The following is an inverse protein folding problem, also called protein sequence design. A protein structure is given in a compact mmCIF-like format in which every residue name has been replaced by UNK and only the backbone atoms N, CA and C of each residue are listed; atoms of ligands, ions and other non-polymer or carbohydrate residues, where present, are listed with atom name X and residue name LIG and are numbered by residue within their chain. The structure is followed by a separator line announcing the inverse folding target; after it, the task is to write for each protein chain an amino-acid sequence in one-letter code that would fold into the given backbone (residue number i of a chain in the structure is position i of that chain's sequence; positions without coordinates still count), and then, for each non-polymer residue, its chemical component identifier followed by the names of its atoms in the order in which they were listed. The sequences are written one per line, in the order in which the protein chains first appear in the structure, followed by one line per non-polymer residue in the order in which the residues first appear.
data_IF_450783828217
#
_entry.id   IF_450783828217
#
_cell.length_a   1.000
_cell.length_b   1.000
_cell.length_c   1.000
_cell.angle_alpha   90.00
_cell.angle_beta   90.00
_cell.angle_gamma   90.00
#
_symmetry.space_group_name_H-M   'P 1'
#
loop_
_entity.id
_entity.type
_entity.pdbx_description
1 polymer ?
#
# COMPACT_ATOMS: atom_id res chain seq x y z
N UNK A 1 -36.69 0.66 -4.86
CA UNK A 1 -36.01 0.44 -3.73
C UNK A 1 -34.54 0.10 -3.33
N UNK A 2 -33.87 -0.10 -4.58
CA UNK A 2 -32.34 -0.91 -5.02
C UNK A 2 -31.46 0.57 -4.93
N UNK A 3 -32.03 1.68 -5.94
CA UNK A 3 -31.00 2.91 -6.02
C UNK A 3 -31.18 3.88 -4.80
N UNK A 4 -32.28 3.92 -4.02
CA UNK A 4 -32.41 4.27 -2.64
C UNK A 4 -31.12 3.97 -1.84
N UNK A 5 -31.26 1.90 -1.89
CA UNK A 5 -29.56 1.78 -1.13
C UNK A 5 -28.97 2.05 -1.78
N UNK A 6 -28.84 2.10 -2.77
CA UNK A 6 -27.35 2.58 -3.36
C UNK A 6 -27.03 3.84 -3.33
N UNK A 7 -27.57 4.86 -3.50
CA UNK A 7 -27.93 6.14 -3.10
C UNK A 7 -27.10 6.30 -1.58
N UNK A 8 -27.28 5.62 -0.40
CA UNK A 8 -27.43 5.95 0.59
C UNK A 8 -26.17 5.17 1.06
N UNK A 9 -25.70 4.17 0.30
CA UNK A 9 -24.12 4.19 0.46
C UNK A 9 -23.22 4.76 -0.24
N UNK A 10 -23.68 5.16 -1.08
CA UNK A 10 -22.56 6.18 -1.76
C UNK A 10 -22.60 7.88 -0.95
N UNK A 11 -23.47 7.95 -0.59
CA UNK A 11 -23.34 8.95 0.37
C UNK A 11 -22.61 9.30 1.98
N UNK A 12 -22.84 7.70 1.84
CA UNK A 12 -22.09 7.08 3.58
C UNK A 12 -20.52 7.47 3.25
N UNK A 13 -20.33 6.80 1.95
CA UNK A 13 -18.77 6.35 1.53
C UNK A 13 -18.40 7.83 1.45
N UNK A 14 -18.82 8.73 0.73
CA UNK A 14 -18.49 10.26 0.88
C UNK A 14 -18.42 10.89 2.23
N UNK A 15 -19.16 10.79 2.87
CA UNK A 15 -19.29 11.27 4.35
C UNK A 15 -17.71 10.83 5.14
N UNK A 16 -17.71 9.67 4.32
CA UNK A 16 -16.40 8.98 5.56
C UNK A 16 -15.02 9.98 4.28
N UNK A 17 -15.36 10.00 2.99
CA UNK A 17 -14.53 10.68 2.25
C UNK A 17 -13.89 11.96 2.96
N UNK A 18 -14.80 13.30 2.99
CA UNK A 18 -15.43 14.28 3.38
C UNK A 18 -14.37 14.61 5.06
N UNK A 19 -14.98 13.25 5.97
CA UNK A 19 -13.90 13.54 7.07
C UNK A 19 -12.39 13.39 7.47
N UNK A 20 -12.24 12.46 6.35
CA UNK A 20 -11.23 11.89 5.54
C UNK A 20 -9.70 13.13 5.29
N UNK A 21 -10.56 14.11 4.52
CA UNK A 21 -9.34 14.91 3.87
C UNK A 21 -9.73 15.83 4.93
N UNK A 22 -10.70 16.15 5.69
CA UNK A 22 -10.51 17.59 6.67
C UNK A 22 -9.26 16.75 7.79
N UNK A 23 -9.17 15.83 8.19
CA UNK A 23 -8.36 15.58 8.68
C UNK A 23 -7.01 15.22 8.48
N UNK A 24 -6.92 14.73 7.43
CA UNK A 24 -5.38 14.79 6.65
C UNK A 24 -4.98 15.91 6.37
N UNK A 25 -5.85 17.19 5.70
CA UNK A 25 -5.18 18.86 5.46
C UNK A 25 -4.98 18.91 7.10
N UNK A 26 -5.77 18.79 8.04
CA UNK A 26 -5.59 19.36 9.60
C UNK A 26 -4.15 18.69 10.12
N UNK A 27 -3.84 17.40 9.73
CA UNK A 27 -2.54 16.67 10.25
C UNK A 27 -1.41 17.10 9.46
N UNK A 28 -1.66 17.40 8.11
CA UNK A 28 -0.42 17.57 6.97
C UNK A 28 0.12 19.18 7.69
N UNK A 29 -0.88 20.13 8.16
CA UNK A 29 -0.49 21.51 8.88
C UNK A 29 0.72 21.00 9.98
N UNK A 30 -0.23 19.93 11.05
CA UNK A 30 0.53 19.67 12.18
C UNK A 30 2.25 18.99 12.19
N UNK A 31 2.08 17.84 10.87
CA UNK A 31 3.32 17.71 10.13
C UNK A 31 4.29 18.42 10.18
N UNK A 32 3.77 19.49 9.19
CA UNK A 32 4.72 20.98 9.06
C UNK A 32 5.49 21.32 10.18
N UNK A 33 4.48 21.74 10.99
CA UNK A 33 4.57 22.90 12.42
C UNK A 33 5.73 21.35 13.25
N UNK A 34 5.70 20.86 13.38
CA UNK A 34 6.34 19.32 13.91
C UNK A 34 7.21 19.26 13.76
N UNK A 35 7.17 19.06 12.44
CA UNK A 35 9.12 18.78 11.49
C UNK A 35 9.70 19.42 10.52
N UNK A 36 9.12 20.71 11.05
CA UNK A 36 9.92 22.09 9.89
C UNK A 36 11.36 22.07 9.86
N UNK A 37 11.98 21.59 10.89
CA UNK A 37 13.12 21.90 11.08
C UNK A 37 14.26 20.51 10.20
N UNK A 38 13.22 19.75 9.80
CA UNK A 38 13.74 18.48 8.92
C UNK A 38 13.25 18.78 7.04
N UNK A 39 14.16 19.02 6.61
CA UNK A 39 14.70 19.58 5.74
C UNK A 39 13.28 18.80 4.28
N UNK A 40 12.38 19.34 3.33
CA UNK A 40 11.68 18.90 2.91
C UNK A 40 9.94 19.12 3.89
N UNK A 41 10.84 19.73 4.90
CA UNK A 41 8.54 19.81 5.11
C UNK A 41 9.11 21.58 6.04
N UNK A 42 10.25 22.19 5.88
CA UNK A 42 10.31 23.62 6.24
C UNK A 42 9.76 24.22 4.71
N UNK A 43 8.04 23.93 4.91
CA UNK A 43 7.28 24.85 3.41
C UNK A 43 6.65 25.79 4.26
N UNK A 44 6.54 27.43 3.91
CA UNK A 44 5.58 28.25 4.49
C UNK A 44 4.23 27.94 4.21
N UNK A 45 2.99 27.04 4.89
CA UNK A 45 1.92 26.60 4.72
C UNK A 45 1.27 28.01 4.37
N UNK A 46 1.42 28.84 5.37
CA UNK A 46 0.71 30.20 5.35
C UNK A 46 0.86 31.25 3.72
N UNK A 47 1.62 30.40 3.27
CA UNK A 47 1.92 30.69 1.10
C UNK A 47 0.76 30.72 0.98
N UNK A 48 0.33 29.32 0.68
CA UNK A 48 -0.65 28.53 -0.12
C UNK A 48 -1.69 29.31 -0.10
N UNK A 49 -2.22 29.40 -1.66
CA UNK A 49 -3.47 30.27 -2.15
C UNK A 49 -4.55 29.78 -1.42
N UNK A 50 -5.03 29.65 -0.24
CA UNK A 50 -6.21 29.25 0.26
C UNK A 50 -7.38 28.84 -0.71
N UNK A 51 -8.14 29.38 -1.88
CA UNK A 51 -8.91 29.25 -2.60
C UNK A 51 -8.46 27.81 -3.33
N UNK A 52 -7.54 27.72 -3.78
CA UNK A 52 -7.02 26.57 -3.95
C UNK A 52 -6.87 25.36 -3.53
N UNK A 53 -6.39 25.68 -2.19
CA UNK A 53 -6.55 24.72 -0.97
C UNK A 53 -8.04 24.17 -1.27
N UNK A 54 -9.13 25.08 -1.41
CA UNK A 54 -10.06 24.80 -0.61
C UNK A 54 -11.14 23.95 -2.20
N UNK A 55 -10.54 24.21 -3.55
CA UNK A 55 -10.39 23.52 -4.67
C UNK A 55 -10.16 22.51 -4.35
N UNK A 56 -9.00 21.74 -3.74
CA UNK A 56 -8.22 20.98 -3.74
C UNK A 56 -9.12 20.15 -2.71
N UNK A 57 -9.59 20.58 -1.76
CA UNK A 57 -10.56 19.69 -1.22
C UNK A 57 -11.84 19.27 -1.75
N UNK A 58 -12.26 19.86 -2.45
CA UNK A 58 -13.61 19.58 -3.27
C UNK A 58 -12.99 18.54 -4.49
N UNK A 59 -12.62 18.75 -4.83
CA UNK A 59 -11.57 17.87 -6.38
C UNK A 59 -11.57 16.59 -5.47
N UNK A 60 -10.75 16.88 -4.42
CA UNK A 60 -10.23 15.18 -3.84
C UNK A 60 -11.53 14.36 -3.60
N UNK A 61 -12.38 14.99 -3.42
CA UNK A 61 -13.63 14.16 -2.93
C UNK A 61 -14.22 13.55 -4.10
N UNK A 62 -14.39 13.96 -5.31
CA UNK A 62 -15.35 13.56 -6.47
C UNK A 62 -14.60 12.84 -6.70
N UNK A 63 -13.26 11.72 -7.19
CA UNK A 63 -13.35 10.42 -7.47
C UNK A 63 -14.21 9.42 -6.43
N UNK A 64 -14.41 9.97 -5.17
CA UNK A 64 -15.51 8.99 -3.87
C UNK A 64 -16.96 8.28 -4.72
N UNK A 65 -17.28 9.46 -5.39
CA UNK A 65 -18.70 9.37 -6.70
C UNK A 65 -18.90 7.73 -7.54
N UNK A 66 -16.86 7.59 -7.94
CA UNK A 66 -16.96 6.49 -9.00
C UNK A 66 -16.49 5.48 -8.31
N UNK A 67 -16.18 5.19 -7.16
CA UNK A 67 -15.88 3.91 -6.20
C UNK A 67 -16.17 2.80 -6.16
N UNK A 68 -16.09 1.52 -6.48
CA UNK A 68 -17.61 0.44 -6.36
C UNK A 68 -17.20 0.15 -5.03
N UNK A 69 -18.58 0.79 -4.78
CA UNK A 69 -19.30 0.05 -3.32
C UNK A 69 -20.02 -1.39 -2.97
N UNK A 70 -20.55 -1.58 -4.46
CA UNK A 70 -21.22 -2.68 -3.55
C UNK A 70 -20.93 -4.48 -4.07
N UNK A 71 -19.58 -4.38 -4.11
CA UNK A 71 -18.83 -5.67 -4.31
C UNK A 71 -17.60 -6.18 -3.11
N UNK A 72 -17.98 -7.50 -2.91
CA UNK A 72 -16.69 -8.03 -2.20
C UNK A 72 -15.31 -8.44 -2.78
N UNK A 73 -14.89 -7.24 -3.65
CA UNK A 73 -13.70 -7.84 -4.15
C UNK A 73 -12.44 -7.26 -3.99
N UNK A 74 -11.32 -7.87 -4.03
CA UNK A 74 -10.27 -7.24 -3.81
C UNK A 74 -9.94 -6.23 -4.51
N UNK A 75 -10.07 -5.69 -5.74
CA UNK A 75 -10.07 -4.46 -6.06
C UNK A 75 -11.00 -3.71 -5.83
N UNK A 76 -12.14 -3.54 -5.23
CA UNK A 76 -12.63 -2.52 -4.05
C UNK A 76 -11.99 -2.18 -2.82
N UNK A 77 -11.55 -3.00 -1.92
CA UNK A 77 -10.30 -3.01 -1.15
C UNK A 77 -8.89 -2.17 -1.54
N UNK A 78 -8.91 -2.79 -3.07
CA UNK A 78 -7.23 -1.88 -3.61
C UNK A 78 -7.63 -0.41 -3.92
N UNK A 79 -9.08 -0.50 -4.55
CA UNK A 79 -9.22 1.26 -4.94
C UNK A 79 -9.61 2.24 -3.37
N UNK A 80 -9.88 1.42 -2.37
CA UNK A 80 -10.46 2.15 -0.76
C UNK A 80 -8.93 2.65 -0.51
N UNK A 81 -8.19 1.60 -0.40
CA UNK A 81 -6.50 1.65 0.18
C UNK A 81 -5.83 3.09 -0.17
N UNK A 82 -5.90 2.65 -2.00
CA UNK A 82 -5.20 3.60 -2.83
C UNK A 82 -6.02 5.14 -2.92
N UNK A 83 -6.88 5.07 -3.13
CA UNK A 83 -8.12 6.77 -2.88
C UNK A 83 -7.36 7.52 -1.47
N UNK A 84 -7.52 6.81 0.18
CA UNK A 84 -7.18 7.19 0.79
C UNK A 84 -5.96 7.92 1.45
N UNK A 85 -4.79 6.58 0.51
CA UNK A 85 -3.43 7.14 0.94
C UNK A 85 -2.67 7.48 0.05
N UNK A 86 -2.39 7.68 -1.45
CA UNK A 86 -1.98 7.63 -2.21
C UNK A 86 -3.33 8.79 -3.24
N UNK A 87 -4.21 8.83 -3.47
CA UNK A 87 -4.80 10.04 -4.07
C UNK A 87 -5.26 11.08 -3.64
N UNK A 88 -5.81 11.45 -2.51
CA UNK A 88 -5.99 12.21 -1.48
C UNK A 88 -5.33 12.81 -1.05
N UNK A 89 -3.95 12.13 -0.67
CA UNK A 89 -3.03 12.79 0.29
C UNK A 89 -2.19 13.76 -0.73
N UNK A 90 -1.61 13.01 -2.39
CA UNK A 90 -1.90 14.10 -3.16
C UNK A 90 -2.14 15.08 -3.89
N UNK A 91 -3.20 15.22 -3.85
CA UNK A 91 -4.36 16.15 -4.10
C UNK A 91 -4.20 16.87 -3.42
N UNK A 92 -4.05 17.24 -2.10
CA UNK A 92 -4.21 17.86 -1.16
C UNK A 92 -3.03 18.49 -0.40
N UNK A 93 -1.99 18.21 -0.81
CA UNK A 93 -0.53 18.00 -0.68
C UNK A 93 0.09 19.47 -2.05
N UNK A 94 -0.29 19.38 -3.39
CA UNK A 94 -0.21 20.29 -4.22
C UNK A 94 -0.16 21.69 -4.12
N UNK A 95 -1.28 22.37 -3.65
CA UNK A 95 -1.71 23.38 -2.98
C UNK A 95 -0.68 23.99 -2.40
N UNK A 96 0.42 22.90 -1.57
CA UNK A 96 0.86 23.22 -0.34
C UNK A 96 2.69 23.31 -1.24
N UNK A 97 3.10 22.54 -1.31
CA UNK A 97 3.92 22.13 -2.25
C UNK A 97 4.78 22.54 -3.13
N UNK A 98 3.82 23.19 -4.66
CA UNK A 98 3.79 23.47 -5.82
C UNK A 98 3.39 24.87 -5.72
N UNK A 99 3.36 25.72 -4.27
CA UNK A 99 2.89 27.02 -4.66
C UNK A 99 4.13 28.32 -5.24
N UNK A 100 5.46 27.42 -5.78
CA UNK A 100 6.40 28.35 -6.48
C UNK A 100 5.97 28.47 -7.83
N UNK A 101 4.80 27.75 -8.67
CA UNK A 101 4.37 27.65 -10.06
C UNK A 101 2.89 28.48 -9.80
N UNK A 102 2.56 29.13 -11.47
CA UNK A 102 1.27 29.73 -11.11
C UNK A 102 -0.19 28.69 -10.71
N UNK A 103 -0.94 29.72 -10.57
CA UNK A 103 -2.15 28.80 -9.61
C UNK A 103 -2.52 27.90 -10.50
N UNK A 104 -2.78 28.20 -11.99
CA UNK A 104 -3.46 27.69 -13.15
C UNK A 104 -2.70 26.00 -13.08
N UNK A 105 -1.64 26.66 -13.42
CA UNK A 105 -0.73 25.04 -13.75
C UNK A 105 -0.79 23.94 -12.40
N UNK A 106 -1.03 24.29 -10.99
CA UNK A 106 -1.50 23.77 -9.84
C UNK A 106 -3.10 22.86 -10.33
N UNK A 107 -3.97 23.92 -10.44
CA UNK A 107 -5.12 23.45 -10.58
C UNK A 107 -5.76 22.35 -11.95
N UNK A 108 -4.21 22.48 -12.89
CA UNK A 108 -4.36 21.70 -14.08
C UNK A 108 -3.92 20.02 -13.74
N UNK A 109 -2.40 19.78 -13.43
CA UNK A 109 -2.28 18.94 -12.36
C UNK A 109 -3.19 18.39 -11.44
N UNK A 110 -4.27 19.06 -10.38
CA UNK A 110 -5.32 18.30 -9.77
C UNK A 110 -6.19 17.84 -10.70
N UNK A 111 -7.02 18.45 -11.45
CA UNK A 111 -7.72 17.90 -12.61
C UNK A 111 -7.46 17.04 -13.88
N UNK A 112 -6.38 17.22 -14.06
CA UNK A 112 -6.08 15.69 -14.78
C UNK A 112 -5.43 14.53 -14.10
N UNK A 113 -4.97 15.02 -12.29
CA UNK A 113 -4.64 13.57 -11.94
C UNK A 113 -5.94 13.02 -11.67
N UNK A 114 -7.33 13.59 -11.35
CA UNK A 114 -9.29 13.33 -10.99
C UNK A 114 -9.19 12.67 -12.07
N UNK A 115 -9.37 13.05 -13.59
CA UNK A 115 -9.86 12.81 -14.39
C UNK A 115 -9.03 11.52 -14.86
N UNK A 116 -7.94 11.83 -14.92
CA UNK A 116 -6.82 10.27 -14.70
C UNK A 116 -7.73 9.43 -13.91
N UNK A 117 -7.76 9.32 -12.37
CA UNK A 117 -8.04 8.46 -12.04
C UNK A 117 -9.71 8.20 -11.76
N UNK A 118 -10.21 8.73 -12.00
CA UNK A 118 -11.80 8.75 -12.85
C UNK A 118 -11.92 7.80 -13.83
N UNK A 119 -10.94 8.12 -14.83
CA UNK A 119 -11.43 7.34 -16.05
C UNK A 119 -11.01 6.04 -15.62
N UNK A 120 -9.89 5.68 -15.36
CA UNK A 120 -9.18 4.49 -14.50
C UNK A 120 -10.65 3.86 -14.41
N UNK A 121 -11.09 4.45 -12.98
CA UNK A 121 -12.44 3.08 -12.22
C UNK A 121 -13.14 3.32 -13.10
N UNK A 122 -13.83 4.26 -14.05
CA UNK A 122 -15.02 3.73 -14.98
C UNK A 122 -14.16 2.89 -15.80
N UNK A 123 -13.27 3.29 -16.75
CA UNK A 123 -12.35 1.93 -17.87
C UNK A 123 -11.99 0.48 -17.14
N UNK A 124 -11.95 0.54 -15.52
CA UNK A 124 -12.15 -0.72 -15.20
C UNK A 124 -13.20 -1.38 -14.93
N UNK A 125 -14.27 -0.33 -14.28
CA UNK A 125 -15.77 -1.37 -14.41
C UNK A 125 -16.24 -1.82 -15.55
N UNK A 126 -15.79 -1.06 -16.57
CA UNK A 126 -16.42 -1.37 -18.07
C UNK A 126 -15.66 -2.66 -18.49
N UNK A 127 -14.41 -2.57 -18.35
CA UNK A 127 -13.49 -3.91 -18.43
C UNK A 127 -13.86 -5.14 -17.82
N UNK A 128 -13.76 -4.72 -16.61
CA UNK A 128 -14.65 -5.91 -15.52
C UNK A 128 -16.12 -6.41 -16.27
N UNK A 129 -16.60 -6.06 -17.20
CA UNK A 129 -17.98 -6.49 -17.42
C UNK A 129 -17.45 -7.32 -18.44
N UNK A 130 -16.47 -6.88 -19.34
CA UNK A 130 -16.42 -7.88 -20.34
C UNK A 130 -15.28 -8.89 -20.72
N UNK A 131 -14.26 -8.81 -19.59
CA UNK A 131 -13.52 -9.75 -19.24
C UNK A 131 -14.31 -10.51 -18.87
N UNK A 132 -14.33 -12.20 -19.69
CA UNK A 132 -14.71 -13.81 -19.29
C UNK A 132 -13.87 -13.95 -18.63
N UNK A 133 -14.00 -14.60 -17.26
CA UNK A 133 -13.90 -14.95 -16.22
C UNK A 133 -12.31 -15.94 -17.36
N UNK A 134 -11.30 -15.91 -17.11
CA UNK A 134 -10.71 -16.47 -17.25
C UNK A 134 -10.59 -18.06 -16.78
N UNK A 135 -11.48 -18.79 -17.11
CA UNK A 135 -11.55 -19.91 -16.54
C UNK A 135 -10.09 -20.62 -16.68
N UNK A 136 -8.81 -20.81 -15.41
CA UNK A 136 -7.65 -21.33 -15.84
C UNK A 136 -8.02 -21.99 -15.46
N UNK A 137 -8.47 -23.40 -16.30
CA UNK A 137 -8.54 -24.94 -16.47
C UNK A 137 -6.97 -25.45 -16.54
N UNK A 138 -6.07 -25.04 -15.63
CA UNK A 138 -4.95 -25.41 -15.75
C UNK A 138 -4.61 -25.43 -14.32
N UNK A 139 -4.52 -27.03 -14.38
CA UNK A 139 -3.00 -28.09 -14.48
C UNK A 139 -3.71 -29.13 -14.02
N UNK A 140 -3.68 -30.29 -14.92
CA UNK A 140 -3.34 -31.56 -14.62
C UNK A 140 -2.20 -31.96 -12.93
N UNK A 141 -3.48 -32.70 -12.36
CA UNK A 141 -3.22 -33.34 -10.71
C UNK A 141 -1.12 -33.28 -10.92
N UNK A 142 -0.76 -33.62 -11.62
CA UNK A 142 0.36 -33.81 -11.71
C UNK A 142 1.23 -32.28 -11.82
N UNK A 143 1.24 -31.59 -12.40
CA UNK A 143 0.95 -30.20 -12.36
C UNK A 143 1.15 -29.19 -10.80
N UNK A 144 -0.16 -29.59 -10.38
CA UNK A 144 -0.59 -29.41 -9.44
C UNK A 144 0.38 -29.45 -8.15
N UNK A 145 0.88 -30.71 -8.02
CA UNK A 145 1.99 -31.56 -6.91
C UNK A 145 3.53 -30.58 -6.89
N UNK A 146 3.74 -30.53 -8.63
CA UNK A 146 5.17 -29.65 -8.79
C UNK A 146 5.05 -28.67 -8.36
N UNK A 147 3.53 -27.43 -8.26
CA UNK A 147 3.66 -26.26 -8.09
C UNK A 147 3.88 -26.08 -6.23
N UNK A 148 2.89 -27.49 -5.39
CA UNK A 148 2.95 -27.71 -4.14
C UNK A 148 4.65 -27.85 -3.66
N UNK A 149 5.16 -28.34 -4.35
CA UNK A 149 6.68 -29.40 -4.73
C UNK A 149 7.80 -27.91 -4.20
N UNK A 150 7.60 -27.31 -5.68
CA UNK A 150 7.84 -25.90 -5.72
C UNK A 150 7.65 -24.61 -4.45
N UNK A 151 6.77 -24.66 -3.98
CA UNK A 151 6.15 -23.49 -3.49
C UNK A 151 6.70 -23.99 -1.78
N UNK A 152 6.50 -25.60 -1.11
CA UNK A 152 7.02 -25.94 -0.16
C UNK A 152 8.73 -25.86 -0.05
N UNK A 153 9.47 -25.89 -1.24
CA UNK A 153 10.96 -26.02 -1.35
C UNK A 153 11.47 -24.64 -1.05
N UNK A 154 10.14 -23.41 -1.99
CA UNK A 154 11.09 -22.33 -1.85
C UNK A 154 11.04 -21.66 -0.49
N UNK A 155 9.56 -22.26 0.69
CA UNK A 155 9.60 -21.78 1.47
C UNK A 155 10.62 -22.67 2.63
N UNK A 156 11.12 -23.77 2.60
CA UNK A 156 12.45 -24.50 3.13
C UNK A 156 13.57 -24.26 3.22
N UNK A 157 14.01 -24.29 1.55
CA UNK A 157 15.44 -23.78 1.22
C UNK A 157 15.38 -22.17 1.31
N UNK A 158 14.16 -21.09 1.31
CA UNK A 158 14.61 -20.23 1.42
C UNK A 158 14.92 -20.12 3.10
N UNK A 159 14.58 -20.89 4.20
CA UNK A 159 14.83 -20.58 5.51
C UNK A 159 16.00 -21.11 5.85
N UNK A 160 16.42 -22.26 5.22
CA UNK A 160 17.81 -22.84 5.48
C UNK A 160 19.06 -21.75 4.65
N UNK A 161 18.65 -21.02 3.70
CA UNK A 161 19.49 -20.37 3.46
C UNK A 161 19.53 -18.65 4.10
N UNK A 162 18.73 -18.10 4.86
CA UNK A 162 18.69 -17.42 5.95
C UNK A 162 19.34 -17.55 7.18
N UNK A 163 19.07 -18.85 7.81
CA UNK A 163 19.99 -19.33 8.90
C UNK A 163 21.25 -20.00 8.26
N UNK A 164 21.30 -20.21 7.29
CA UNK A 164 23.07 -20.50 6.74
C UNK A 164 23.85 -18.83 6.25
N UNK A 165 23.02 -18.24 6.16
CA UNK A 165 23.55 -16.27 6.03
C UNK A 165 24.03 -15.41 6.70
N UNK A 166 22.76 -15.88 7.82
CA UNK A 166 22.78 -14.58 9.21
C UNK A 166 22.87 -15.29 10.34
N UNK A 167 23.27 -16.82 10.03
CA UNK A 167 23.11 -17.33 11.35
C UNK A 167 21.73 -17.82 11.99
N UNK A 168 21.35 -18.30 12.85
CA UNK A 168 19.98 -18.51 14.57
C UNK A 168 20.22 -17.79 15.37
N UNK A 169 19.84 -16.34 15.50
CA UNK A 169 20.16 -15.67 16.44
C UNK A 169 18.85 -15.02 16.67
N UNK A 170 18.31 -15.42 18.08
CA UNK A 170 16.88 -14.51 18.04
C UNK A 170 16.98 -13.03 19.45
N UNK A 171 17.90 -12.52 18.80
CA UNK A 171 18.63 -10.72 20.17
C UNK A 171 17.30 -10.21 19.18
N UNK A 172 16.54 -9.62 20.12
CA UNK A 172 15.18 -8.79 19.41
C UNK A 172 15.60 -7.74 19.68
N UNK A 173 16.39 -6.98 18.62
CA UNK A 173 16.28 -5.36 18.49
C UNK A 173 15.76 -4.54 19.18
N UNK A 174 15.81 -3.53 20.41
CA UNK A 174 14.77 -2.91 20.94
C UNK A 174 14.30 -1.74 19.99
N UNK A 175 13.25 -1.21 20.05
CA UNK A 175 12.46 -0.51 19.26
C UNK A 175 12.81 0.75 19.03
N UNK A 176 13.47 1.24 19.62
CA UNK A 176 14.43 2.60 19.25
C UNK A 176 15.67 2.31 18.50
N UNK A 177 16.42 1.08 18.42
CA UNK A 177 17.45 0.98 17.85
C UNK A 177 17.52 0.19 16.78
N UNK A 178 16.84 0.00 16.00
CA UNK A 178 16.20 -0.48 14.61
C UNK A 178 16.60 0.28 13.77
N UNK A 179 17.23 1.23 13.63
CA UNK A 179 18.37 1.95 12.72
C UNK A 179 19.26 1.09 12.24
N UNK A 180 20.06 1.34 13.99
CA UNK A 180 21.47 0.92 13.85
C UNK A 180 21.65 -0.76 13.17
N UNK A 181 20.15 -1.45 13.18
CA UNK A 181 19.87 -2.56 12.83
C UNK A 181 20.05 -2.92 11.77
N UNK A 182 19.24 -2.03 11.34
CA UNK A 182 19.15 -2.02 9.64
C UNK A 182 20.30 -1.49 8.75
N UNK A 183 21.19 -0.69 8.80
CA UNK A 183 22.72 -0.27 8.86
C UNK A 183 23.50 -1.01 8.72
N UNK A 184 23.53 -2.19 9.78
CA UNK A 184 24.47 -3.65 9.76
C UNK A 184 23.89 -4.65 9.18
N UNK A 185 22.32 -4.89 9.06
CA UNK A 185 21.88 -5.72 8.22
C UNK A 185 22.12 -5.02 6.29
N UNK A 186 21.79 -3.79 5.67
CA UNK A 186 22.43 -3.61 4.39
C UNK A 186 23.75 -3.30 4.19
N UNK A 187 24.47 -3.35 5.38
CA UNK A 187 26.10 -3.53 5.26
C UNK A 187 26.00 -4.92 4.88
N UNK A 188 25.67 -6.33 5.72
CA UNK A 188 25.62 -7.59 5.50
C UNK A 188 25.44 -8.72 4.12
N UNK A 189 23.79 -7.10 3.49
CA UNK A 189 23.34 -7.10 2.27
C UNK A 189 24.61 -7.09 1.40
N UNK A 190 25.50 -6.51 1.26
CA UNK A 190 26.71 -5.92 0.27
C UNK A 190 27.10 -6.80 -0.48
N UNK A 191 27.65 -7.98 0.63
CA UNK A 191 28.23 -9.55 -0.29
C UNK A 191 27.19 -10.62 0.03
N UNK A 192 25.66 -10.59 -0.46
CA UNK A 192 24.99 -11.57 -0.71
C UNK A 192 24.21 -11.34 -2.14
N UNK A 193 23.69 -12.21 -2.26
CA UNK A 193 22.67 -12.43 -3.88
C UNK A 193 21.55 -11.29 -3.20
N UNK A 194 21.00 -10.51 -4.08
CA UNK A 194 19.57 -9.94 -4.50
C UNK A 194 18.82 -10.94 -3.96
N UNK A 195 18.67 -11.94 -4.30
CA UNK A 195 17.49 -12.69 -4.26
C UNK A 195 17.11 -12.88 -2.92
N UNK A 196 18.06 -13.14 -2.09
CA UNK A 196 17.89 -13.41 -0.72
C UNK A 196 17.38 -12.34 0.31
N UNK A 197 17.80 -10.99 0.15
CA UNK A 197 16.94 -9.68 0.32
C UNK A 197 15.37 -10.01 -0.09
N UNK A 198 15.06 -10.47 -0.92
CA UNK A 198 13.83 -10.88 -1.42
C UNK A 198 12.94 -11.79 -1.19
N UNK A 199 13.58 -12.92 -0.51
CA UNK A 199 13.29 -13.94 0.15
C UNK A 199 12.74 -13.24 2.09
N UNK A 200 13.62 -12.32 2.40
CA UNK A 200 13.31 -12.05 3.62
C UNK A 200 11.53 -11.13 3.68
N UNK A 201 11.72 -10.24 2.82
CA UNK A 201 10.49 -9.15 2.34
C UNK A 201 9.48 -9.65 2.01
N UNK A 202 9.68 -11.00 1.21
CA UNK A 202 8.12 -12.59 0.78
C UNK A 202 8.01 -13.04 2.02
N UNK A 203 8.84 -13.11 2.90
CA UNK A 203 8.60 -14.15 4.04
C UNK A 203 8.06 -13.40 5.19
N UNK A 204 8.23 -11.60 5.23
CA UNK A 204 7.78 -11.00 6.16
C UNK A 204 5.85 -10.64 5.61
N UNK A 205 6.15 -10.22 4.10
CA UNK A 205 4.86 -9.50 4.03
C UNK A 205 3.79 -10.55 3.22
N UNK A 206 4.14 -11.71 2.61
CA UNK A 206 3.10 -12.92 2.12
C UNK A 206 3.20 -14.32 2.87
N UNK A 207 4.35 -14.69 3.35
CA UNK A 207 4.42 -16.10 3.95
C UNK A 207 3.78 -15.99 5.45
N UNK A 208 4.02 -15.22 6.04
CA UNK A 208 4.13 -15.31 7.36
C UNK A 208 2.72 -14.38 7.83
N UNK A 209 1.37 -13.61 7.18
CA UNK A 209 0.60 -13.14 6.90
C UNK A 209 -0.32 -14.27 6.82
N UNK A 210 0.02 -14.93 5.40
CA UNK A 210 -0.85 -16.21 4.83
C UNK A 210 -0.87 -17.29 5.94
N UNK A 211 0.23 -18.00 6.85
CA UNK A 211 0.19 -18.98 7.72
C UNK A 211 -0.64 -18.42 8.84
N UNK A 212 -0.74 -17.16 9.39
CA UNK A 212 -1.39 -16.78 10.35
C UNK A 212 -2.43 -16.65 10.11
N UNK A 213 -3.37 -16.10 9.06
CA UNK A 213 -4.83 -15.77 8.42
C UNK A 213 -5.08 -17.72 8.35
N UNK A 214 -4.12 -18.92 7.54
CA UNK A 214 -4.98 -19.59 7.30
C UNK A 214 -4.96 -20.77 8.37
N UNK A 215 -3.99 -20.26 9.66
CA UNK A 215 -4.15 -21.09 11.20
C UNK A 215 -5.40 -20.26 11.70
N UNK A 216 -5.96 -18.88 11.86
CA UNK A 216 -6.75 -18.47 11.98
C UNK A 216 -8.39 -18.98 11.35
N UNK A 217 -8.35 -19.43 10.51
CA UNK A 217 -9.11 -19.92 9.28
C UNK A 217 -9.33 -21.65 9.42
N UNK A 218 -8.45 -21.91 10.30
CA UNK A 218 -8.68 -23.59 10.33
C UNK A 218 -10.12 -24.07 11.49
N UNK A 219 -10.33 -25.34 10.96
CA UNK A 219 -11.62 -25.93 12.31
C UNK A 219 -10.32 -26.47 12.77
N UNK A 220 -9.66 -27.24 12.56
CA UNK A 220 -8.35 -27.85 13.34
C UNK A 220 -7.50 -27.36 14.67
N UNK A 221 -7.45 -27.39 15.55
CA UNK A 221 -6.79 -26.77 16.68
C UNK A 221 -5.17 -27.21 16.32
N UNK A 222 -4.84 -28.33 15.81
CA UNK A 222 -3.35 -28.69 15.82
C UNK A 222 -2.88 -27.69 14.64
N UNK A 223 -3.97 -27.46 13.64
CA UNK A 223 -3.05 -27.12 12.73
C UNK A 223 -3.24 -25.48 12.86
N UNK A 224 -4.51 -25.16 13.53
CA UNK A 224 -4.52 -23.54 13.76
C UNK A 224 -3.30 -23.20 14.75
N UNK A 225 -2.98 -23.94 15.67
CA UNK A 225 -1.86 -23.79 16.64
C UNK A 225 -0.27 -23.58 15.62
N UNK A 226 -0.53 -25.05 14.74
CA UNK A 226 1.26 -24.78 14.05
C UNK A 226 1.25 -23.64 13.24
N UNK A 227 0.04 -23.37 12.45
CA UNK A 227 -0.07 -22.44 11.23
C UNK A 227 0.38 -20.85 11.96
N UNK A 228 -0.25 -20.47 13.17
CA UNK A 228 -0.35 -19.27 13.78
C UNK A 228 1.38 -19.29 14.20
N UNK A 229 1.49 -20.39 14.91
CA UNK A 229 2.68 -20.11 15.74
C UNK A 229 4.27 -20.28 14.39
N UNK A 230 4.07 -20.80 13.35
CA UNK A 230 5.24 -21.05 12.13
C UNK A 230 5.24 -19.40 11.63
N UNK A 231 3.65 -18.46 11.55
CA UNK A 231 3.97 -17.49 11.10
C UNK A 231 4.64 -16.67 12.00
N UNK A 232 4.21 -16.37 13.26
CA UNK A 232 4.68 -15.38 14.00
C UNK A 232 6.36 -15.61 13.99
N UNK A 233 6.59 -17.04 14.11
CA UNK A 233 8.04 -17.45 14.36
C UNK A 233 8.95 -16.86 12.98
N UNK A 234 8.36 -16.74 12.02
CA UNK A 234 8.79 -16.37 10.63
C UNK A 234 9.38 -15.04 11.11
N UNK A 235 7.72 -13.80 11.24
CA UNK A 235 8.12 -12.96 11.44
C UNK A 235 9.03 -12.57 12.48
N UNK A 236 9.27 -12.60 13.80
CA UNK A 236 10.03 -12.78 14.98
C UNK A 236 11.72 -12.81 14.23
N UNK A 237 11.48 -13.88 13.32
CA UNK A 237 12.96 -14.08 13.05
C UNK A 237 12.98 -12.97 12.13
N UNK A 238 12.63 -12.64 10.96
CA UNK A 238 12.59 -12.02 10.20
C UNK A 238 12.83 -10.22 10.96
N UNK A 239 12.22 -10.04 12.01
CA UNK A 239 12.23 -8.48 12.64
C UNK A 239 13.57 -8.83 14.02
N UNK A 240 14.06 -9.57 14.07
CA UNK A 240 15.32 -10.26 14.67
C UNK A 240 16.57 -9.65 13.84
N UNK A 241 16.42 -10.38 12.63
CA UNK A 241 17.37 -10.10 11.30
C UNK A 241 17.32 -8.56 10.91
N UNK A 242 16.27 -8.14 10.67
CA UNK A 242 16.54 -6.97 9.79
C UNK A 242 15.91 -5.53 10.18
N UNK A 243 15.55 -5.94 11.56
CA UNK A 243 14.30 -4.86 12.46
C UNK A 243 13.65 -4.01 11.58
N UNK A 244 13.06 -4.70 10.47
CA UNK A 244 11.47 -4.40 10.01
C UNK A 244 10.67 -4.17 10.70
N UNK A 245 10.29 -3.04 11.46
CA UNK A 245 9.00 -2.88 11.98
C UNK A 245 7.15 -2.86 11.51
N UNK A 246 7.47 -3.36 9.58
CA UNK A 246 6.81 -3.13 8.80
C UNK A 246 6.38 -4.51 8.27
N UNK A 247 6.94 -5.65 8.79
CA UNK A 247 6.72 -7.16 8.77
C UNK A 247 5.68 -7.58 9.97
N UNK A 248 5.82 -7.19 11.36
CA UNK A 248 5.17 -6.94 12.55
C UNK A 248 3.85 -6.49 12.24
N UNK A 249 3.77 -4.90 11.62
CA UNK A 249 2.46 -4.59 10.97
C UNK A 249 1.63 -5.14 10.12
N UNK A 250 2.11 -6.12 9.13
CA UNK A 250 1.63 -6.50 7.67
C UNK A 250 0.88 -7.99 8.46
N UNK A 251 1.03 -8.61 9.60
CA UNK A 251 0.26 -9.64 10.44
C UNK A 251 -0.47 -8.95 10.84
N UNK A 252 -0.59 -7.90 11.75
CA UNK A 252 -1.79 -7.15 12.55
C UNK A 252 -2.82 -6.55 11.53
N UNK A 253 -2.12 -5.71 10.26
CA UNK A 253 -2.80 -5.33 9.40
C UNK A 253 -4.24 -6.72 8.77
N UNK A 254 -3.26 -7.71 8.67
CA UNK A 254 -3.94 -8.72 7.76
C UNK A 254 -4.82 -9.74 8.81
N UNK A 255 -4.22 -9.48 10.33
CA UNK A 255 -5.53 -9.52 10.95
C UNK A 255 -6.22 -9.28 11.43
N UNK A 256 -6.05 -7.67 11.67
CA UNK A 256 -7.23 -7.13 11.63
C UNK A 256 -8.30 -6.36 10.50
N UNK A 257 -7.96 -6.36 9.47
CA UNK A 257 -8.45 -6.75 8.03
C UNK A 257 -9.36 -7.70 8.08
N UNK A 258 -8.93 -8.56 8.13
CA UNK A 258 -9.89 -10.07 8.29
C UNK A 258 -11.01 -10.13 9.39
N UNK A 259 -10.70 -9.89 10.28
CA UNK A 259 -12.23 -9.54 11.26
C UNK A 259 -12.81 -8.16 11.04
N UNK A 260 -12.31 -7.61 10.97
CA UNK A 260 -13.07 -6.06 10.15
C UNK A 260 -14.14 -6.56 8.97
N UNK A 261 -13.15 -7.44 8.03
CA UNK A 261 -14.30 -7.52 6.56
C UNK A 261 -14.93 -9.05 6.58
N UNK A 262 -14.93 -9.31 7.84
CA UNK A 262 -15.66 -11.01 8.74
C UNK A 262 -17.31 -10.25 8.53
N UNK A 263 -18.26 -11.67 7.53
CA UNK A 263 -19.35 -10.87 7.99
C UNK A 263 -19.80 -9.55 6.54
N UNK A 264 -18.92 -9.02 6.34
CA UNK A 264 -18.97 -7.49 5.64
C UNK A 264 -20.15 -7.06 4.48
N UNK A 265 -20.80 -6.73 4.18
CA UNK A 265 -21.92 -6.66 3.37
C UNK A 265 -21.31 -5.79 2.09
N UNK A 266 -20.19 -4.65 2.62
CA UNK A 266 -19.54 -4.00 1.37
C UNK A 266 -18.08 -3.67 2.37
N UNK A 267 -17.16 -3.98 1.27
CA UNK A 267 -16.01 -3.86 1.75
C UNK A 267 -15.33 -2.60 1.86
N UNK A 268 -15.58 -1.69 0.54
CA UNK A 268 -15.45 0.13 0.54
C UNK A 268 -15.82 0.02 1.98
N UNK A 269 -17.17 1.00 2.76
CA UNK A 269 -18.01 1.19 3.77
C UNK A 269 -17.18 0.60 4.56
N UNK A 270 -17.00 -0.86 5.01
CA UNK A 270 -16.19 -0.99 6.26
C UNK A 270 -14.85 -0.98 6.21
N UNK A 271 -14.15 -0.71 5.19
CA UNK A 271 -12.73 -0.02 5.31
C UNK A 271 -12.57 1.29 5.57
N UNK A 272 -13.44 2.05 4.80
CA UNK A 272 -13.33 3.89 5.24
C UNK A 272 -13.83 3.69 6.02
N UNK A 273 -14.78 3.19 6.58
CA UNK A 273 -15.41 3.25 8.40
C UNK A 273 -13.59 3.08 9.43
N UNK A 274 -13.01 2.30 9.06
CA UNK A 274 -11.92 1.77 9.61
C UNK A 274 -11.17 2.69 9.63
N UNK A 275 -10.47 3.04 8.92
CA UNK A 275 -9.41 3.95 8.51
C UNK A 275 -10.02 5.37 9.02
N UNK A 276 -11.21 6.14 8.70
CA UNK A 276 -11.24 6.94 9.65
C UNK A 276 -11.75 6.73 11.14
N UNK A 277 -12.24 6.26 11.42
CA UNK A 277 -12.42 5.73 12.77
C UNK A 277 -10.75 5.50 13.41
N UNK A 278 -10.27 4.51 12.98
CA UNK A 278 -8.53 4.64 13.45
C UNK A 278 -7.96 5.34 13.42
N UNK A 279 -7.84 6.06 12.43
CA UNK A 279 -7.29 7.70 12.43
C UNK A 279 -8.12 8.75 13.87
N UNK A 280 -9.19 8.78 13.95
CA UNK A 280 -10.20 9.51 14.99
C UNK A 280 -9.80 9.27 15.93
N UNK A 281 -9.55 7.86 16.81
CA UNK A 281 -8.57 7.92 17.83
C UNK A 281 -7.52 7.80 18.12
N UNK A 282 -6.55 8.13 16.77
CA UNK A 282 -4.85 7.97 17.41
C UNK A 282 -5.40 9.82 18.13
N UNK A 283 -6.40 10.66 16.67
CA UNK A 283 -5.80 12.05 17.60
C UNK A 283 -6.87 12.56 19.03
N UNK A 284 -7.80 11.77 19.19
CA UNK A 284 -8.73 11.86 20.58
C UNK A 284 -7.75 11.32 21.71
N UNK A 285 -6.66 10.35 21.34
CA UNK A 285 -5.49 9.85 22.30
C UNK A 285 -4.59 11.00 22.04
N UNK A 286 -4.10 11.43 21.10
CA UNK A 286 -2.99 12.58 21.01
C UNK A 286 -3.80 13.94 22.15
N UNK A 287 -4.93 14.25 21.89
CA UNK A 287 -5.72 15.61 22.75
C UNK A 287 -5.54 15.09 24.36
N UNK A 288 -5.71 13.48 24.44
CA UNK A 288 -6.29 13.16 26.03
C UNK A 288 -5.05 12.85 26.96
N UNK A 289 -3.61 12.45 25.77
CA UNK A 289 -2.81 12.14 26.95
C UNK A 289 -1.80 13.42 27.00
N UNK A 290 -1.82 14.35 26.26
CA UNK A 290 -1.19 16.06 26.15
C UNK A 290 0.52 15.58 26.16
N UNK A 291 0.68 14.77 25.53
CA UNK A 291 2.53 14.78 26.29
C UNK A 291 2.76 14.49 24.38
N UNK A 292 4.30 15.69 24.66
CA UNK A 292 4.70 15.46 23.81
C UNK A 292 5.71 14.65 23.18
N UNK A 293 5.74 13.99 23.22
CA UNK A 293 6.64 12.81 23.14
C UNK A 293 5.51 11.53 22.58
N UNK A 294 4.56 11.29 22.71
CA UNK A 294 3.69 10.90 22.40
C UNK A 294 3.22 11.38 21.02
N UNK A 295 2.64 12.60 21.10
CA UNK A 295 2.11 13.45 20.07
C UNK A 295 2.94 13.41 18.27
N UNK A 296 4.66 13.27 18.88
CA UNK A 296 5.70 13.44 18.05
C UNK A 296 5.53 12.04 17.42
N UNK A 297 5.46 10.86 18.69
CA UNK A 297 5.48 9.55 17.88
C UNK A 297 4.15 9.12 16.59
N UNK A 298 2.86 9.76 17.04
CA UNK A 298 1.93 9.75 16.30
C UNK A 298 2.21 10.42 14.79
N UNK A 299 2.57 11.76 15.22
CA UNK A 299 2.62 11.99 13.88
C UNK A 299 3.41 11.48 13.25
N UNK A 300 4.89 11.14 13.93
CA UNK A 300 5.75 10.62 12.90
C UNK A 300 4.96 9.06 12.02
N UNK A 301 3.96 8.79 12.74
CA UNK A 301 3.44 7.48 12.23
C UNK A 301 2.76 7.87 11.22
N UNK A 302 1.69 8.87 11.19
CA UNK A 302 0.52 10.11 10.33
C UNK A 302 1.74 9.95 8.66
N UNK A 303 2.55 10.72 9.22
CA UNK A 303 3.23 11.36 8.52
C UNK A 303 3.68 10.64 7.53
N UNK A 304 4.32 9.31 8.11
CA UNK A 304 4.85 7.93 6.96
C UNK A 304 3.52 7.01 6.17
N UNK A 305 2.26 7.07 6.89
CA UNK A 305 1.59 6.32 6.23
C UNK A 305 0.36 7.29 5.30
N UNK A 306 0.44 8.51 5.60
CA UNK A 306 -0.42 8.93 4.73
C UNK A 306 -0.03 10.28 4.14
N UNK A 307 0.66 11.17 4.48
CA UNK A 307 1.61 12.09 4.13
C UNK A 307 2.58 12.07 2.92
N UNK A 308 3.51 11.55 3.71
CA UNK A 308 4.76 11.63 2.57
C UNK A 308 4.34 10.94 0.82
N UNK A 309 3.48 9.85 0.90
CA UNK A 309 3.03 9.57 -0.44
C UNK A 309 2.74 10.61 -1.20
N UNK A 310 1.90 11.53 -0.80
CA UNK A 310 1.35 12.70 -1.56
C UNK A 310 2.67 14.04 -1.72
N UNK A 311 3.23 13.91 -0.38
CA UNK A 311 4.55 14.77 -0.98
C UNK A 311 5.54 14.03 -2.10
N UNK A 312 5.54 12.45 -1.96
CA UNK A 312 6.74 12.24 -2.77
C UNK A 312 6.00 12.83 -4.10
N UNK A 313 5.04 12.06 -4.48
CA UNK A 313 4.61 12.69 -5.84
C UNK A 313 4.18 14.16 -6.39
N UNK A 314 4.37 14.93 -5.14
CA UNK A 314 4.39 16.02 -5.53
C UNK A 314 6.05 16.88 -5.62
N UNK A 315 6.87 16.25 -5.33
CA UNK A 315 8.55 16.51 -5.23
C UNK A 315 8.81 15.67 -6.92
N UNK A 316 8.45 14.82 -6.87
CA UNK A 316 8.12 14.08 -8.29
C UNK A 316 7.89 14.99 -9.53
N UNK A 317 6.69 15.71 -9.36
CA UNK A 317 6.38 16.37 -10.02
C UNK A 317 6.76 18.07 -10.02
N UNK A 318 7.57 18.36 -8.84
CA UNK A 318 7.90 19.95 -8.98
C UNK A 318 9.38 19.73 -9.35
N UNK A 319 10.27 18.47 -9.32
CA UNK A 319 11.43 18.10 -9.93
C UNK A 319 11.02 18.22 -11.51
N UNK A 320 10.37 17.20 -12.22
CA UNK A 320 9.93 17.49 -13.49
C UNK A 320 9.59 18.86 -14.42
N UNK A 321 8.72 19.41 -13.71
CA UNK A 321 8.49 20.52 -14.14
C UNK A 321 9.88 21.28 -14.17
N UNK A 322 10.81 21.75 -13.18
CA UNK A 322 11.52 22.37 -13.15
C UNK A 322 12.82 22.48 -13.99
N UNK A 323 12.95 21.11 -14.63
CA UNK A 323 13.81 20.81 -15.39
C UNK A 323 13.19 20.06 -17.20
N UNK A 324 12.17 20.72 -17.41
CA UNK A 324 11.36 20.41 -18.70
C UNK A 324 10.76 19.11 -19.05
N UNK A 325 11.00 18.20 -18.43
CA UNK A 325 11.43 16.99 -19.18
C UNK A 325 9.86 16.31 -19.13
N UNK A 326 8.89 17.07 -19.20
CA UNK A 326 7.29 16.11 -19.31
C UNK A 326 7.12 16.36 -20.68
N UNK A 327 8.05 16.74 -21.29
CA UNK A 327 7.11 17.29 -23.07
C UNK A 327 8.09 16.34 -23.94
N UNK A 328 9.57 15.92 -23.60
CA UNK A 328 10.46 15.23 -24.36
C UNK A 328 10.18 13.74 -24.54
N UNK A 329 9.18 12.91 -23.50
CA UNK A 329 8.98 11.70 -23.54
C UNK A 329 10.62 10.54 -23.24
N UNK A 330 11.40 11.22 -23.11
CA UNK A 330 12.70 10.04 -22.91
C UNK A 330 12.62 10.01 -21.44
N UNK A 331 13.25 8.90 -21.41
CA UNK A 331 13.17 8.59 -19.61
C UNK A 331 14.00 9.12 -18.84
N UNK A 332 12.94 10.00 -18.04
CA UNK A 332 13.77 10.87 -17.37
C UNK A 332 14.43 10.48 -16.41
N UNK A 333 14.66 10.22 -15.60
CA UNK A 333 15.75 9.73 -15.07
C UNK A 333 15.74 8.68 -14.28
N UNK A 334 17.20 7.35 -14.78
CA UNK A 334 17.61 6.52 -13.59
C UNK A 334 17.53 7.16 -12.21
N UNK A 335 17.27 6.27 -11.22
CA UNK A 335 17.46 6.80 -9.76
C UNK A 335 16.80 7.95 -9.30
N UNK A 336 15.75 8.31 -10.37
CA UNK A 336 15.18 9.45 -9.94
C UNK A 336 14.61 9.99 -8.24
N UNK A 337 14.01 8.56 -7.37
CA UNK A 337 13.76 8.31 -5.96
C UNK A 337 14.86 8.47 -5.04
N UNK A 338 16.36 8.32 -5.72
CA UNK A 338 17.23 8.77 -4.82
C UNK A 338 17.18 10.17 -4.94
N UNK A 339 17.46 10.80 -6.39
CA UNK A 339 17.33 12.18 -6.57
C UNK A 339 16.64 13.14 -5.83
N UNK A 340 15.71 12.73 -5.95
CA UNK A 340 14.44 13.42 -4.83
C UNK A 340 14.65 13.59 -3.84
N UNK A 341 15.20 12.30 -2.96
CA UNK A 341 15.93 12.26 -1.73
C UNK A 341 17.13 13.18 -0.99
N UNK A 342 17.61 13.26 -2.39
CA UNK A 342 19.05 14.48 -2.40
C UNK A 342 18.82 15.99 -2.15
N UNK A 343 17.73 15.83 -2.95
CA UNK A 343 17.27 17.40 -3.37
C UNK A 343 16.44 17.83 -2.65
N UNK A 344 15.49 17.24 -1.88
CA UNK A 344 14.27 17.53 -1.57
C UNK A 344 14.15 17.40 0.23
N UNK A 345 14.82 16.08 0.54
CA UNK A 345 15.12 15.91 2.14
C UNK A 345 16.79 16.21 2.47
N UNK A 346 17.73 16.23 1.37
CA UNK A 346 19.04 16.24 1.71
C UNK A 346 19.76 15.02 1.85
N UNK A 347 18.69 14.02 1.95
CA UNK A 347 19.77 12.75 2.59
C UNK A 347 20.03 11.53 1.61
N UNK A 348 20.92 10.89 1.75
CA UNK A 348 21.01 9.92 0.48
C UNK A 348 19.97 9.10 0.73
N UNK A 349 18.92 8.34 -0.13
CA UNK A 349 18.04 7.89 0.46
C UNK A 349 17.03 7.54 -0.66
N UNK A 350 15.80 7.34 -0.53
CA UNK A 350 14.49 6.70 -1.40
C UNK A 350 13.85 7.25 -1.03
N UNK A 351 13.11 8.28 -1.78
CA UNK A 351 11.52 8.95 -1.94
C UNK A 351 10.36 8.40 -2.90
N UNK A 352 10.49 7.05 -3.13
CA UNK A 352 9.11 6.42 -4.29
C UNK A 352 8.03 7.33 -4.24
N UNK A 353 7.83 7.69 -5.27
CA UNK A 353 6.48 7.99 -5.25
C UNK A 353 5.14 6.94 -6.04
N UNK A 354 5.34 5.86 -5.69
CA UNK A 354 4.53 4.97 -5.86
C UNK A 354 4.78 4.73 -7.16
N UNK A 355 3.55 3.95 -7.48
CA UNK A 355 3.37 3.49 -9.29
C UNK A 355 3.65 4.72 -9.81
N UNK A 356 2.53 5.71 -9.52
CA UNK A 356 1.98 6.61 -10.24
C UNK A 356 3.66 7.67 -10.52
N UNK A 357 3.85 8.12 -9.71
CA UNK A 357 5.36 8.56 -9.92
C UNK A 357 6.47 7.83 -10.42
N UNK A 358 6.76 6.42 -10.04
CA UNK A 358 7.55 5.59 -10.78
C UNK A 358 7.79 5.31 -12.53
N UNK A 359 6.22 5.43 -12.43
CA UNK A 359 6.00 5.55 -14.45
C UNK A 359 6.02 6.72 -14.81
N UNK A 360 5.37 7.43 -13.84
CA UNK A 360 6.18 9.20 -14.61
C UNK A 360 7.07 9.10 -15.07
N UNK A 361 8.56 8.76 -13.89
CA UNK A 361 9.72 9.26 -13.77
C UNK A 361 10.15 8.36 -15.26
N UNK A 362 9.40 7.33 -15.81
CA UNK A 362 10.90 6.15 -16.61
C UNK A 362 9.93 6.78 -17.98
N UNK A 363 8.44 7.32 -18.04
CA UNK A 363 7.81 7.18 -19.21
C UNK A 363 7.19 8.43 -19.36
N UNK A 364 7.33 9.08 -18.66
CA UNK A 364 6.83 10.74 -18.62
C UNK A 364 5.21 10.15 -18.30
N UNK A 365 4.11 11.27 -18.87
CA UNK A 365 2.91 10.69 -18.73
C UNK A 365 1.91 9.90 -19.37
N UNK A 366 2.46 9.35 -20.25
CA UNK A 366 2.55 8.00 -20.99
C UNK A 366 2.79 6.74 -19.82
N UNK A 367 3.61 6.77 -18.81
CA UNK A 367 4.24 6.22 -17.74
C UNK A 367 2.84 5.98 -16.74
N UNK A 368 1.58 7.25 -16.77
CA UNK A 368 0.23 6.67 -15.65
C UNK A 368 -0.34 6.03 -16.85
N UNK A 369 -0.78 5.91 -17.80
CA UNK A 369 -1.77 4.59 -18.44
C UNK A 369 -0.32 3.41 -18.73
N UNK A 370 0.40 3.09 -18.92
CA UNK A 370 1.13 2.07 -18.64
C UNK A 370 0.86 0.97 -16.77
N UNK A 371 0.83 2.06 -16.24
CA UNK A 371 0.45 2.02 -14.71
C UNK A 371 -0.34 1.09 -14.34
N UNK A 372 -1.44 2.11 -15.26
CA UNK A 372 -2.83 1.81 -14.75
C UNK A 372 -3.28 0.22 -15.17
N UNK A 373 -2.68 0.28 -16.88
CA UNK A 373 -2.65 -1.15 -17.80
C UNK A 373 -2.28 -2.32 -16.47
N UNK A 374 -1.12 -2.08 -16.18
CA UNK A 374 -0.31 -3.05 -15.30
C UNK A 374 -1.19 -3.42 -13.84
N UNK A 375 -1.71 -1.88 -13.57
CA UNK A 375 -2.68 -2.41 -12.08
C UNK A 375 -3.79 -3.42 -12.37
N UNK A 376 -4.86 -2.80 -13.86
CA UNK A 376 -5.39 -3.51 -14.09
C UNK A 376 -5.59 -5.22 -14.45
N UNK A 377 -3.76 -5.33 -15.08
CA UNK A 377 -3.84 -7.18 -14.90
C UNK A 377 -3.83 -7.65 -13.51
N UNK A 378 -3.12 -6.65 -12.36
CA UNK A 378 -3.40 -7.55 -11.30
C UNK A 378 -4.58 -7.60 -10.55
N UNK A 379 -5.32 -6.10 -10.63
CA UNK A 379 -6.20 -6.29 -9.92
C UNK A 379 -7.42 -7.63 -10.60
N UNK A 380 -7.91 -7.27 -11.80
CA UNK A 380 -8.63 -8.72 -12.78
C UNK A 380 -7.63 -9.69 -12.27
N UNK A 381 -6.24 -10.27 -11.95
CA UNK A 381 -5.86 -11.44 -11.40
C UNK A 381 -6.46 -11.73 -9.90
N UNK A 382 -6.35 -10.53 -9.19
CA UNK A 382 -7.03 -11.05 -7.70
C UNK A 382 -8.34 -11.58 -7.34
N UNK A 383 -9.11 -10.84 -8.39
CA UNK A 383 -10.49 -11.10 -8.72
C UNK A 383 -10.87 -11.84 -9.21
N UNK A 384 -10.09 -12.58 -10.01
CA UNK A 384 -10.51 -14.10 -10.32
C UNK A 384 -10.15 -14.88 -9.32
N UNK A 385 -8.91 -14.98 -8.66
CA UNK A 385 -8.80 -15.71 -7.63
C UNK A 385 -9.74 -15.71 -6.36
N UNK A 386 -10.47 -14.65 -5.95
CA UNK A 386 -11.13 -14.23 -4.98
C UNK A 386 -12.53 -14.79 -5.31
N UNK A 387 -12.70 -15.59 -6.64
CA UNK A 387 -13.91 -16.31 -6.60
C UNK A 387 -13.88 -17.75 -6.41
N UNK A 388 -12.56 -18.42 -5.42
CA UNK A 388 -12.03 -19.78 -4.80
C UNK A 388 -12.03 -19.31 -3.26
N UNK A 389 -12.16 -18.47 -2.71
CA UNK A 389 -11.78 -17.92 -1.21
C UNK A 389 -12.65 -17.30 -1.18
N UNK A 390 -12.47 -17.08 0.51
CA UNK A 390 -13.73 -16.15 1.06
C UNK A 390 -13.02 -14.73 1.18
N UNK A 391 -13.85 -13.88 0.58
CA UNK A 391 -13.71 -12.67 0.05
C UNK A 391 -12.61 -11.76 1.26
N UNK A 392 -13.06 -12.38 2.65
CA UNK A 392 -12.28 -11.75 3.74
C UNK A 392 -10.76 -12.06 3.75
N UNK A 393 -10.49 -13.08 3.32
CA UNK A 393 -9.36 -13.84 3.63
C UNK A 393 -8.29 -13.41 2.65
N UNK A 394 -8.65 -13.63 1.09
CA UNK A 394 -7.44 -12.67 -0.18
C UNK A 394 -7.69 -11.28 0.72
N UNK A 395 -8.64 -10.50 0.93
CA UNK A 395 -8.81 -9.20 0.58
C UNK A 395 -8.24 -9.05 2.36
N UNK A 396 -7.83 -9.57 3.11
CA UNK A 396 -6.86 -9.27 4.45
C UNK A 396 -5.61 -9.18 4.20
N UNK A 397 -4.62 -10.52 3.59
CA UNK A 397 -3.57 -10.66 3.25
C UNK A 397 -3.19 -9.89 1.53
N UNK A 398 -4.30 -9.27 0.70
CA UNK A 398 -3.57 -8.25 -0.13
C UNK A 398 -3.52 -7.07 0.51
N UNK A 399 -4.01 -6.63 1.63
CA UNK A 399 -4.48 -5.09 2.22
C UNK A 399 -2.50 -4.60 2.25
N UNK A 400 -1.62 -5.46 2.85
CA UNK A 400 0.03 -5.00 3.06
C UNK A 400 0.64 -4.43 1.57
N UNK A 401 0.04 -5.07 0.63
CA UNK A 401 0.34 -5.38 -0.85
C UNK A 401 -0.24 -4.04 -1.37
N UNK A 402 -1.18 -3.76 -0.93
CA UNK A 402 -2.10 -2.38 -1.70
C UNK A 402 -1.77 -1.41 -1.36
N UNK A 403 -1.36 -1.22 0.28
CA UNK A 403 -0.44 -0.59 1.05
C UNK A 403 0.64 -0.20 0.38
N UNK A 404 1.35 -0.91 0.21
CA UNK A 404 2.89 -1.10 -0.56
C UNK A 404 2.63 -0.29 -1.84
N UNK A 405 1.80 -0.24 -3.00
CA UNK A 405 2.04 0.48 -3.88
C UNK A 405 1.60 1.36 -4.30
N UNK A 406 1.15 2.15 -2.55
CA UNK A 406 1.02 3.75 -2.52
C UNK A 406 2.18 4.75 -2.48
N UNK A 407 3.50 3.57 -2.42
CA UNK A 407 4.84 4.26 -2.35
C UNK A 407 5.92 3.45 -2.45
N UNK A 408 5.57 2.42 -3.27
CA UNK A 408 6.56 1.55 -4.13
C UNK A 408 6.25 1.26 -5.20
N UNK A 409 7.25 1.20 -6.49
CA UNK A 409 6.83 0.87 -7.81
C UNK A 409 6.36 -0.65 -8.26
N UNK A 410 5.94 -0.63 -9.03
CA UNK A 410 5.32 -2.38 -9.47
C UNK A 410 6.03 -3.19 -9.64
N UNK A 411 7.31 -3.02 -9.82
CA UNK A 411 8.23 -4.16 -10.07
C UNK A 411 8.22 -4.69 -8.65
N UNK A 412 8.62 -3.75 -7.49
CA UNK A 412 8.97 -4.28 -6.46
C UNK A 412 7.66 -4.68 -5.82
N UNK A 413 6.25 -4.50 -6.15
CA UNK A 413 5.21 -5.10 -5.27
C UNK A 413 4.99 -6.54 -6.49
N UNK A 414 5.52 -6.58 -7.33
CA UNK A 414 5.87 -7.90 -7.90
C UNK A 414 6.62 -9.13 -7.38
N UNK A 415 7.92 -8.85 -7.08
CA UNK A 415 8.81 -9.56 -6.75
C UNK A 415 9.68 -9.92 -5.45
N UNK A 416 8.99 -8.60 -4.68
CA UNK A 416 9.74 -7.92 -3.21
C UNK A 416 8.66 -8.04 -2.28
N UNK A 417 7.23 -7.50 -2.43
CA UNK A 417 5.99 -7.90 -1.42
C UNK A 417 5.43 -8.93 -1.55
N UNK A 418 6.12 -9.88 -2.31
CA UNK A 418 5.34 -11.52 -2.57
C UNK A 418 3.61 -11.10 -2.70
N UNK A 419 3.49 -10.44 -3.87
CA UNK A 419 2.30 -10.67 -4.87
C UNK A 419 2.65 -12.15 -5.74
N UNK A 420 3.52 -12.06 -6.04
CA UNK A 420 3.48 -13.23 -7.15
C UNK A 420 3.46 -14.33 -6.24
N UNK A 421 4.23 -14.27 -5.08
CA UNK A 421 3.99 -15.40 -3.99
C UNK A 421 2.97 -15.83 -3.86
N UNK A 422 1.76 -14.84 -3.45
CA UNK A 422 0.90 -15.06 -2.63
C UNK A 422 -0.27 -15.83 -3.95
N UNK A 423 0.06 -15.21 -5.41
CA UNK A 423 -1.05 -15.75 -6.03
C UNK A 423 -0.48 -16.97 -6.25
N UNK A 424 0.62 -17.30 -5.96
CA UNK A 424 1.02 -19.05 -6.50
C UNK A 424 0.57 -20.03 -5.07
N UNK A 425 0.71 -18.82 -3.63
CA UNK A 425 -0.40 -19.64 -2.38
C UNK A 425 -1.71 -19.60 -2.51
N UNK A 426 -2.11 -19.03 -3.29
CA UNK A 426 -3.82 -19.19 -3.54
C UNK A 426 -3.67 -20.27 -4.44
N UNK A 427 -2.82 -19.87 -5.40
CA UNK A 427 -3.51 -21.33 -6.66
C UNK A 427 -3.18 -22.39 -5.64
N UNK A 428 -2.32 -23.13 -5.09
CA UNK A 428 -2.14 -24.16 -4.28
C UNK A 428 -3.66 -23.92 -3.74
N UNK A 429 -3.98 -23.57 -2.71
CA UNK A 429 -4.76 -23.84 -1.63
C UNK A 429 -6.44 -24.22 -2.78
N UNK A 430 -6.20 -23.28 -3.57
CA UNK A 430 -7.13 -23.90 -4.31
C UNK A 430 -7.64 -25.16 -4.85
N UNK A 431 -6.66 -26.16 -4.93
CA UNK A 431 -6.68 -27.69 -5.66
C UNK A 431 -6.83 -27.83 -4.85
N UNK A 432 -6.80 -27.85 -3.14
CA UNK A 432 -6.97 -28.81 -1.94
C UNK A 432 -8.08 -28.96 -1.84
N UNK A 433 -8.89 -29.28 -3.01
CA UNK A 433 -10.20 -29.17 -2.17
C UNK A 433 -10.77 -30.79 -1.78
N UNK A 434 -10.04 -31.20 -0.94
CA UNK A 434 -10.84 -31.75 0.09
C UNK A 434 -11.60 -30.94 1.44
N UNK A 435 -11.23 -30.11 1.19
CA UNK A 435 -12.17 -29.32 1.76
C UNK A 435 -13.53 -28.58 1.94
N UNK A 436 -14.12 -29.10 0.86
CA UNK A 436 -15.05 -28.50 0.17
C UNK A 436 -16.66 -29.24 1.01
N UNK A 437 -16.40 -30.37 1.64
CA UNK A 437 -16.91 -31.31 2.72
C UNK A 437 -17.35 -30.74 3.87
#
# INVERSE_FOLDING_TARGET
MEIRKYFLLRLKFYFYTIVWEIFIFWLTRKVFDTFYNVKGYDINYQEADQLIVIFSLLLASFPSFFIPLNNKKPSTAFFVIFYYFHVIPSILIFPILLNNFEENIILAFIIFFDVVFISYLTLYQIFLRYIKVIDIKILNNRFRYLFVLIANMFITLGFIILIKMFGFSFTLPSIFEVYIQRESFKEQLKGIPTIVSYIIINFSYAISPFLVIKGITSKNILHKTFFIATGLFITIYIFSLAAYKSSIFAILFSIGTYFILKNSKSVALKLSKYIVFFNLTLVITNIIIHNQLIETILLHWIRRISIVQGMNVAYHIDYILKNETILTFEAVYKNSASIISEVYYGEIGNAPAGILGSMLEFYGIVGIFLAFILLTIFLVLLDNLARFFKEEVIISLSIPIFYAITGTSITSIFFTYGFLLLILLFHLKYYNLSWRK
#
